data_IF_995666439761
#
_entry.id   IF_995666439761
#
_cell.length_a   1.000
_cell.length_b   1.000
_cell.length_c   1.000
_cell.angle_alpha   90.00
_cell.angle_beta   90.00
_cell.angle_gamma   90.00
#
_symmetry.space_group_name_H-M   'P 1'
#
loop_
_entity.id
_entity.type
_entity.pdbx_description
1 polymer ?
#
# COMPACT_ATOMS: atom_id res chain seq x y z
N UNK A 1 8.85 -1.62 -19.84
CA UNK A 1 8.46 -2.41 -18.50
C UNK A 1 6.38 -2.85 -18.81
N UNK A 2 6.23 -3.94 -19.18
CA UNK A 2 4.48 -4.15 -19.01
C UNK A 2 4.53 -4.47 -17.62
N UNK A 3 2.84 -4.47 -17.42
CA UNK A 3 2.37 -4.43 -16.27
C UNK A 3 2.85 -5.78 -15.04
N UNK A 4 3.11 -6.72 -15.84
CA UNK A 4 2.99 -7.62 -15.10
C UNK A 4 4.77 -8.39 -14.54
N UNK A 5 5.55 -7.75 -15.42
CA UNK A 5 6.80 -7.88 -15.65
C UNK A 5 7.36 -6.49 -13.81
N UNK A 6 5.97 -5.74 -14.16
CA UNK A 6 6.33 -4.37 -12.69
C UNK A 6 6.02 -5.22 -11.69
N UNK A 7 4.90 -5.87 -12.32
CA UNK A 7 4.05 -7.01 -10.84
C UNK A 7 5.45 -7.81 -9.85
N UNK A 8 5.97 -8.79 -10.93
CA UNK A 8 6.64 -9.61 -10.58
C UNK A 8 8.05 -8.62 -10.21
N UNK A 9 8.39 -7.75 -10.22
CA UNK A 9 9.58 -7.09 -9.53
C UNK A 9 9.13 -6.69 -8.77
N UNK A 10 8.17 -5.66 -8.02
CA UNK A 10 7.59 -5.35 -7.06
C UNK A 10 7.67 -6.75 -5.53
N UNK A 11 6.98 -8.16 -6.04
CA UNK A 11 6.79 -8.90 -5.32
C UNK A 11 8.14 -9.36 -4.88
N UNK A 12 9.66 -9.50 -5.92
CA UNK A 12 10.60 -9.87 -5.51
C UNK A 12 11.80 -8.54 -5.19
N UNK A 13 11.41 -7.97 -4.90
CA UNK A 13 11.98 -6.67 -4.47
C UNK A 13 11.67 -6.57 -2.55
N UNK A 14 12.91 -6.77 -1.97
CA UNK A 14 13.05 -6.62 -0.24
C UNK A 14 12.75 -5.39 0.43
N UNK A 15 12.02 -5.89 0.86
CA UNK A 15 11.92 -4.61 1.45
C UNK A 15 11.52 -4.96 3.24
N UNK A 16 11.91 -3.24 3.96
CA UNK A 16 11.74 -4.17 5.14
C UNK A 16 10.62 -4.75 6.35
N UNK A 17 10.63 -5.95 7.09
CA UNK A 17 9.79 -6.78 7.28
C UNK A 17 9.42 -5.53 9.04
N UNK A 18 8.04 -5.01 7.95
CA UNK A 18 7.21 -3.94 9.26
C UNK A 18 6.17 -5.04 9.29
N UNK A 19 5.85 -4.71 10.59
CA UNK A 19 4.24 -5.56 11.15
C UNK A 19 3.75 -4.93 10.35
N UNK A 20 2.39 -5.61 10.30
CA UNK A 20 0.98 -5.36 9.87
C UNK A 20 0.19 -4.06 10.68
N UNK A 21 0.77 -3.74 11.37
CA UNK A 21 0.39 -2.32 12.17
C UNK A 21 0.72 -1.25 11.57
N UNK A 22 1.59 -1.38 11.29
CA UNK A 22 3.03 -0.62 11.02
C UNK A 22 2.38 0.54 8.98
N UNK A 23 0.82 -0.58 8.75
CA UNK A 23 0.66 0.45 7.15
C UNK A 23 0.36 1.72 7.31
N UNK A 24 0.04 2.73 8.55
CA UNK A 24 0.23 3.97 8.38
C UNK A 24 1.09 4.68 7.88
N UNK A 25 2.22 4.27 8.51
CA UNK A 25 4.21 4.62 8.15
C UNK A 25 4.11 3.75 6.54
N UNK A 26 3.88 3.09 6.06
CA UNK A 26 3.76 2.60 5.04
C UNK A 26 3.19 3.52 3.46
N UNK A 27 1.75 4.49 4.27
CA UNK A 27 1.07 4.86 3.48
C UNK A 27 1.96 6.22 3.46
N UNK A 28 2.63 6.99 4.74
CA UNK A 28 3.28 7.87 4.43
C UNK A 28 4.46 7.66 3.84
N UNK A 29 5.07 6.97 3.67
CA UNK A 29 6.66 6.65 2.32
C UNK A 29 5.81 6.69 1.55
N UNK A 30 4.88 6.43 0.90
CA UNK A 30 4.20 6.35 -0.29
C UNK A 30 3.92 7.74 -0.84
N UNK A 31 3.24 8.36 0.10
CA UNK A 31 3.48 10.00 0.40
C UNK A 31 4.54 10.84 -0.02
N UNK A 32 5.49 10.74 0.29
CA UNK A 32 7.14 10.83 0.43
C UNK A 32 7.03 10.75 -0.95
N UNK A 33 6.78 9.63 -1.59
CA UNK A 33 7.33 9.38 -2.97
C UNK A 33 6.40 10.18 -3.93
N UNK A 34 5.13 10.74 -3.66
CA UNK A 34 4.67 11.56 -4.30
C UNK A 34 5.14 13.00 -4.20
N UNK A 35 5.63 13.11 -3.15
CA UNK A 35 5.82 14.76 -2.72
C UNK A 35 7.02 15.10 -3.90
N UNK A 36 8.42 13.77 -3.94
CA UNK A 36 9.37 13.59 -4.46
C UNK A 36 9.40 13.65 -5.71
N UNK A 37 7.77 12.98 -6.30
CA UNK A 37 8.07 13.43 -7.68
C UNK A 37 6.81 14.03 -8.60
N UNK A 38 6.19 14.79 -7.75
CA UNK A 38 5.31 15.70 -7.81
C UNK A 38 5.44 16.76 -9.26
N UNK A 39 7.17 17.56 -9.39
CA UNK A 39 7.09 17.70 -10.16
C UNK A 39 7.31 17.06 -11.72
N UNK A 40 7.31 16.01 -11.66
CA UNK A 40 7.71 14.85 -12.85
C UNK A 40 6.44 14.67 -13.34
N UNK A 41 5.12 14.72 -12.48
CA UNK A 41 3.81 14.12 -13.09
C UNK A 41 2.79 15.33 -13.38
N UNK A 42 2.11 14.60 -13.87
CA UNK A 42 1.13 15.56 -14.66
C UNK A 42 -0.04 15.32 -13.18
N UNK A 43 -1.34 16.71 -13.35
CA UNK A 43 -2.12 16.88 -12.12
C UNK A 43 -3.11 15.29 -11.93
N UNK A 44 -3.53 14.62 -14.00
CA UNK A 44 -3.58 13.59 -14.01
C UNK A 44 -3.26 12.09 -13.50
N UNK A 45 -2.15 12.08 -13.04
CA UNK A 45 -1.46 11.00 -12.79
C UNK A 45 -1.27 11.01 -11.19
N UNK A 46 -0.96 12.32 -10.90
CA UNK A 46 -0.99 12.72 -9.26
C UNK A 46 -2.61 12.15 -8.66
N UNK A 47 -3.57 12.55 -9.10
CA UNK A 47 -4.90 12.37 -8.36
C UNK A 47 -4.83 10.47 -8.88
N UNK A 48 -4.43 10.05 -9.70
CA UNK A 48 -4.46 8.62 -10.21
C UNK A 48 -4.02 7.99 -9.33
N UNK A 49 -2.45 8.19 -8.52
CA UNK A 49 -1.87 7.58 -7.68
C UNK A 49 -1.83 7.72 -6.12
N UNK A 50 -2.59 9.21 -6.09
CA UNK A 50 -3.49 9.16 -4.66
C UNK A 50 -4.54 8.33 -4.72
N UNK A 51 -5.85 8.35 -5.60
CA UNK A 51 -5.99 6.76 -5.53
C UNK A 51 -6.36 5.58 -5.27
N UNK A 52 -4.73 5.25 -6.09
CA UNK A 52 -4.27 3.85 -5.68
C UNK A 52 -3.38 3.92 -4.27
N UNK A 53 -3.32 5.03 -4.16
CA UNK A 53 -2.58 4.75 -2.49
C UNK A 53 -4.53 4.18 -1.27
N UNK A 54 -5.16 5.66 -1.68
CA UNK A 54 -6.11 5.56 -0.98
C UNK A 54 -6.89 4.00 -1.04
N UNK A 55 -6.69 3.37 -2.16
CA UNK A 55 -7.37 1.72 -2.60
C UNK A 55 -6.29 0.52 -1.20
N UNK A 56 -5.05 0.69 -1.43
CA UNK A 56 -3.97 0.24 -0.93
C UNK A 56 -4.57 0.21 0.57
N UNK A 57 -4.85 1.39 1.10
CA UNK A 57 -4.82 1.51 2.71
C UNK A 57 -5.96 0.73 2.87
N UNK A 58 -7.29 1.10 2.49
CA UNK A 58 -8.50 0.66 2.65
C UNK A 58 -8.90 -0.92 2.71
N UNK A 59 -8.22 -1.71 1.87
CA UNK A 59 -7.82 -3.00 1.64
C UNK A 59 -7.27 -3.40 2.88
N UNK A 60 -5.94 -2.67 3.03
CA UNK A 60 -5.06 -3.64 4.22
C UNK A 60 -5.72 -3.33 5.26
N UNK A 61 -6.12 -2.04 5.58
CA UNK A 61 -6.96 -1.49 6.88
C UNK A 61 -8.16 -2.62 7.24
N UNK A 62 -8.60 -2.88 5.93
CA UNK A 62 -9.94 -3.81 6.11
C UNK A 62 -9.72 -5.39 6.64
N UNK A 63 -8.38 -5.82 5.91
CA UNK A 63 -7.43 -7.29 6.23
C UNK A 63 -7.19 -7.31 7.90
N UNK A 64 -6.55 -6.24 8.34
CA UNK A 64 -6.46 -6.05 9.52
C UNK A 64 -7.41 -6.04 10.46
N UNK A 65 -8.25 -5.65 10.64
CA UNK A 65 -9.41 -5.75 10.87
C UNK A 65 -10.19 -6.65 11.23
N UNK A 66 -10.54 -7.49 10.12
CA UNK A 66 -10.78 -8.97 9.99
C UNK A 66 -9.82 -10.15 10.69
N UNK A 67 -8.33 -9.69 10.76
CA UNK A 67 -7.32 -10.62 11.13
C UNK A 67 -7.81 -10.28 12.92
N UNK A 68 -7.90 -9.18 13.15
CA UNK A 68 -8.20 -8.78 14.74
C UNK A 68 -9.46 -9.48 15.69
N UNK A 69 -10.89 -9.28 14.47
CA UNK A 69 -11.98 -10.45 14.79
C UNK A 69 -11.71 -11.46 14.90
N UNK A 70 -11.45 -11.99 13.84
CA UNK A 70 -10.99 -13.55 13.36
C UNK A 70 -9.96 -14.19 14.88
N UNK A 71 -9.39 -13.27 15.34
CA UNK A 71 -8.65 -14.06 16.59
C UNK A 71 -9.46 -13.53 17.78
N UNK A 72 -10.38 -13.00 18.14
CA UNK A 72 -11.05 -12.88 19.32
C UNK A 72 -12.20 -13.95 19.11
N UNK A 73 -12.70 -14.37 17.77
CA UNK A 73 -13.72 -15.81 17.53
C UNK A 73 -12.75 -16.89 17.29
N UNK A 74 -12.28 -17.98 17.97
CA UNK A 74 -11.82 -18.94 17.88
C UNK A 74 -13.25 -20.19 17.44
N UNK A 75 -12.96 -20.79 16.35
CA UNK A 75 -14.55 -21.93 15.79
C UNK A 75 -14.61 -22.78 17.19
N UNK A 76 -15.70 -22.75 17.54
CA UNK A 76 -16.31 -23.77 18.53
C UNK A 76 -15.60 -24.85 18.42
#
# INVERSE_FOLDING_TARGET
MDRDELLARMLATPVSDRHLNDWPEVLSDYARCLVDLQGKLSAGDMEMLIGAGADFYRTLARAEQYRQASVWNPPP
#
